data_IF_894675429403
#
_entry.id   IF_894675429403
#
_cell.length_a   1.000
_cell.length_b   1.000
_cell.length_c   1.000
_cell.angle_alpha   90.00
_cell.angle_beta   90.00
_cell.angle_gamma   90.00
#
_symmetry.space_group_name_H-M   'P 1'
#
loop_
_entity.id
_entity.type
_entity.pdbx_description
1 polymer ?
#
# COMPACT_ATOMS: atom_id res chain seq x y z
N UNK A 1 -12.79 -1.18 9.53
CA UNK A 1 -12.81 -2.45 9.00
C UNK A 1 -12.91 -3.19 7.82
N UNK A 2 -12.53 -1.86 7.29
CA UNK A 2 -12.59 -2.36 5.11
C UNK A 2 -11.75 -0.81 4.87
N UNK A 3 -12.26 0.29 4.88
CA UNK A 3 -10.90 1.23 4.30
C UNK A 3 -9.95 1.24 5.66
N UNK A 4 -10.14 1.18 6.49
CA UNK A 4 -8.63 0.85 7.80
C UNK A 4 -7.54 -0.28 7.15
N UNK A 5 -7.77 -0.83 6.77
CA UNK A 5 -6.78 -2.16 5.94
C UNK A 5 -6.36 -1.92 4.39
N UNK A 6 -6.99 -0.56 3.84
CA UNK A 6 -6.83 -0.54 2.35
C UNK A 6 -5.64 0.82 2.67
N UNK A 7 -6.14 1.52 3.12
CA UNK A 7 -5.31 2.78 3.82
C UNK A 7 -3.98 2.40 4.27
N UNK A 8 -4.14 1.10 5.10
CA UNK A 8 -2.66 0.54 6.04
C UNK A 8 -1.89 -0.24 4.89
N UNK A 9 -2.62 -0.74 3.41
CA UNK A 9 -2.24 -1.24 2.25
C UNK A 9 -0.87 -0.33 1.50
N UNK A 10 -2.22 0.83 1.12
CA UNK A 10 -1.67 1.93 0.80
C UNK A 10 -0.54 2.76 1.24
N UNK A 11 -0.35 2.50 2.78
CA UNK A 11 0.99 3.20 3.37
C UNK A 11 2.00 2.77 3.25
N UNK A 12 1.62 1.26 3.17
CA UNK A 12 2.89 0.39 2.93
C UNK A 12 2.87 0.24 1.80
N UNK A 13 2.78 0.22 0.25
CA UNK A 13 3.33 0.38 -0.88
C UNK A 13 3.80 1.96 -1.00
N UNK A 14 3.81 2.97 -0.18
CA UNK A 14 4.38 4.30 -0.14
C UNK A 14 5.60 3.94 0.66
N UNK A 15 6.20 3.78 1.43
CA UNK A 15 6.65 3.48 1.78
C UNK A 15 7.79 2.56 1.52
N UNK A 16 7.45 1.33 0.80
CA UNK A 16 8.34 0.53 0.28
C UNK A 16 8.79 0.97 -1.10
N UNK A 17 7.80 1.92 -2.15
CA UNK A 17 8.42 3.20 -3.01
C UNK A 17 9.75 3.64 -2.28
N UNK A 18 9.38 4.37 -1.19
CA UNK A 18 10.61 5.21 -0.63
C UNK A 18 11.72 4.43 -0.06
N UNK A 19 11.35 2.84 0.53
CA UNK A 19 12.49 1.97 0.76
C UNK A 19 13.48 1.84 0.01
N UNK A 20 12.66 1.85 -1.48
CA UNK A 20 13.50 1.28 -2.57
C UNK A 20 14.40 2.31 -3.29
N UNK A 21 14.28 3.55 -3.27
CA UNK A 21 14.52 4.91 -3.87
C UNK A 21 14.32 4.86 -4.98
N UNK A 22 12.52 4.34 -5.44
CA UNK A 22 12.08 4.83 -6.89
C UNK A 22 12.11 6.17 -7.20
N UNK A 23 12.34 5.91 -8.06
CA UNK A 23 12.03 7.32 -8.94
C UNK A 23 10.98 7.33 -9.27
N UNK A 24 10.22 8.50 -9.15
CA UNK A 24 8.77 8.53 -10.00
C UNK A 24 8.80 8.57 -11.19
N UNK A 25 9.81 9.38 -12.07
CA UNK A 25 10.10 9.03 -13.77
C UNK A 25 10.23 7.99 -14.06
N UNK A 26 11.07 7.18 -13.40
CA UNK A 26 11.54 5.68 -14.04
C UNK A 26 10.48 4.81 -13.43
N UNK A 27 9.33 5.14 -12.71
CA UNK A 27 8.25 4.62 -12.38
C UNK A 27 7.23 4.52 -13.59
N UNK A 28 7.29 6.07 -14.18
CA UNK A 28 6.21 6.38 -14.30
C UNK A 28 6.32 5.67 -16.06
N UNK A 29 7.88 5.65 -16.61
CA UNK A 29 8.38 5.44 -17.89
C UNK A 29 7.84 3.60 -17.89
N UNK A 30 7.94 2.97 -16.73
CA UNK A 30 8.02 1.53 -16.66
C UNK A 30 6.25 1.10 -16.33
N UNK A 31 5.33 1.78 -15.95
CA UNK A 31 4.09 1.80 -15.62
C UNK A 31 3.06 1.94 -16.13
N UNK A 32 3.81 3.44 -16.68
CA UNK A 32 3.03 4.81 -18.10
C UNK A 32 1.68 5.44 -16.64
N UNK A 33 2.13 5.01 -15.53
CA UNK A 33 1.48 6.11 -14.53
C UNK A 33 2.00 7.40 -14.53
N UNK A 34 1.26 8.23 -14.85
CA UNK A 34 1.88 9.78 -14.11
C UNK A 34 2.46 9.81 -12.94
N UNK A 35 3.43 10.33 -13.53
CA UNK A 35 4.37 10.94 -11.99
C UNK A 35 3.36 11.58 -10.75
N UNK A 36 2.60 12.12 -11.01
CA UNK A 36 1.73 13.03 -10.40
C UNK A 36 0.53 12.11 -9.15
N UNK A 37 0.14 10.93 -9.99
CA UNK A 37 -0.32 9.81 -9.61
C UNK A 37 0.57 9.34 -7.81
N UNK A 38 2.09 9.47 -8.21
CA UNK A 38 2.86 8.68 -7.23
C UNK A 38 2.96 9.44 -6.00
N UNK A 39 2.60 11.07 -6.17
CA UNK A 39 2.63 12.09 -5.09
C UNK A 39 0.77 11.25 -3.86
N UNK A 40 0.07 11.27 -5.21
CA UNK A 40 -1.21 11.07 -4.24
C UNK A 40 -1.42 9.62 -3.48
N UNK A 41 -0.23 8.53 -4.04
CA UNK A 41 0.31 7.48 -2.83
C UNK A 41 0.90 8.09 -1.71
N UNK A 42 2.07 9.01 -1.78
CA UNK A 42 2.91 9.57 -0.49
C UNK A 42 2.00 10.41 0.34
N UNK A 43 1.07 11.18 -0.25
CA UNK A 43 0.49 12.39 0.33
C UNK A 43 -0.83 11.21 1.28
N UNK A 44 -0.72 9.58 1.28
CA UNK A 44 -2.18 9.15 1.50
C UNK A 44 -3.61 9.41 1.22
N UNK A 45 -3.48 10.07 -0.61
CA UNK A 45 -4.58 10.54 -1.18
C UNK A 45 -5.06 9.41 -1.70
N UNK A 46 -5.01 8.04 -1.62
CA UNK A 46 -5.46 6.86 -2.58
C UNK A 46 -6.68 6.74 -2.78
N UNK A 47 -7.46 7.56 -1.99
CA UNK A 47 -9.17 7.37 -2.69
C UNK A 47 -9.01 8.06 -3.93
N UNK A 48 -8.06 8.82 -4.13
CA UNK A 48 -7.93 9.71 -5.38
C UNK A 48 -7.11 8.37 -7.22
N UNK A 49 -6.88 7.17 -6.52
CA UNK A 49 -6.32 6.82 -7.33
C UNK A 49 -7.57 5.48 -7.69
N UNK A 50 -7.10 5.14 -9.32
CA UNK A 50 -8.25 3.71 -9.14
C UNK A 50 -7.09 2.51 -8.74
N UNK A 51 -8.13 1.63 -9.03
CA UNK A 51 -7.98 -0.03 -8.36
C UNK A 51 -7.02 -0.41 -9.29
N UNK A 52 -6.22 -0.20 -10.52
CA UNK A 52 -6.24 -0.11 -11.52
C UNK A 52 -4.14 0.36 -11.36
N UNK A 53 -4.34 1.48 -10.82
CA UNK A 53 -3.13 1.54 -10.17
C UNK A 53 -2.79 0.90 -9.31
N UNK A 54 -3.38 0.96 -8.19
CA UNK A 54 -2.79 0.40 -7.20
C UNK A 54 -2.36 -1.18 -7.55
N UNK A 55 -3.03 -1.91 -8.58
CA UNK A 55 -2.62 -3.18 -9.19
C UNK A 55 -0.94 -2.93 -9.39
N UNK A 56 -0.75 -2.17 -10.72
CA UNK A 56 0.24 -1.82 -11.51
C UNK A 56 1.46 -1.35 -10.54
N UNK A 57 0.93 -0.82 -9.31
CA UNK A 57 1.80 -0.32 -8.51
C UNK A 57 3.00 -1.64 -7.39
N UNK A 58 1.74 -2.53 -7.64
CA UNK A 58 1.85 -3.67 -6.58
C UNK A 58 2.94 -4.81 -7.29
N UNK A 59 2.53 -5.04 -8.82
CA UNK A 59 3.12 -5.85 -9.51
C UNK A 59 4.46 -5.15 -9.85
N UNK A 60 4.77 -3.66 -9.95
CA UNK A 60 6.12 -3.21 -10.30
C UNK A 60 6.67 -3.13 -8.83
N UNK A 61 6.64 -3.40 -8.09
CA UNK A 61 7.46 -3.45 -6.32
C UNK A 61 7.21 -5.21 -6.19
N UNK A 62 6.91 -6.16 -7.38
CA UNK A 62 6.35 -7.16 -6.81
C UNK A 62 6.44 -7.72 -5.38
N UNK A 63 5.29 -6.76 -4.67
CA UNK A 63 4.41 -7.37 -4.07
C UNK A 63 2.78 -8.30 -4.11
N UNK A 64 3.26 -9.70 -3.52
CA UNK A 64 2.07 -10.30 -3.03
C UNK A 64 1.37 -9.73 -2.15
N UNK A 65 0.11 -9.09 -3.27
CA UNK A 65 -1.31 -8.94 -2.19
C UNK A 65 -1.52 -9.70 -1.23
N UNK A 66 -1.59 -10.70 -1.51
CA UNK A 66 -2.11 -11.86 -0.86
C UNK A 66 -1.17 -12.21 0.39
N UNK A 67 0.16 -11.83 0.65
CA UNK A 67 0.79 -11.88 1.86
C UNK A 67 0.75 -10.87 2.58
N UNK A 68 0.21 -9.70 1.93
CA UNK A 68 0.40 -8.64 2.67
C UNK A 68 -1.31 -8.22 3.14
N UNK A 69 -2.04 -8.78 3.16
CA UNK A 69 -3.29 -8.91 3.12
C UNK A 69 -3.63 -9.54 4.46
N UNK A 70 -2.79 -10.85 4.01
CA UNK A 70 -2.52 -12.11 5.59
C UNK A 70 -1.99 -11.62 6.83
N UNK A 71 -0.66 -10.45 6.33
CA UNK A 71 -0.17 -9.87 7.44
C UNK A 71 -0.58 -8.84 8.22
N UNK A 72 -1.74 -7.84 7.36
CA UNK A 72 -2.93 -6.70 8.23
C UNK A 72 -3.90 -7.76 8.59
N UNK A 73 -4.34 -8.63 8.42
CA UNK A 73 -5.20 -9.38 9.01
C UNK A 73 -4.79 -9.92 10.22
N UNK A 74 -3.65 -10.27 10.47
CA UNK A 74 -2.89 -10.80 11.15
C UNK A 74 -2.96 -10.22 12.68
N UNK A 75 -2.48 -8.72 12.09
CA UNK A 75 -2.21 -7.52 12.63
C UNK A 75 -3.58 -6.76 13.50
N UNK A 76 -4.62 -6.90 12.99
CA UNK A 76 -5.95 -6.45 13.52
C UNK A 76 -6.51 -7.83 14.50
N UNK A 77 -5.65 -9.27 14.04
CA UNK A 77 -6.09 -10.49 15.37
C UNK A 77 -5.92 -10.46 16.29
N UNK A 78 -4.39 -10.11 16.52
CA UNK A 78 -3.92 -9.32 17.74
C UNK A 78 -4.81 -8.83 19.01
N UNK A 79 -5.10 -7.45 18.00
CA UNK A 79 -5.62 -6.52 19.02
C UNK A 79 -7.14 -7.21 19.94
N UNK A 80 -7.11 -8.02 19.50
CA UNK A 80 -8.69 -8.81 20.40
C UNK A 80 -8.13 -9.52 21.72
N UNK A 81 -6.64 -10.28 21.34
CA UNK A 81 -5.96 -11.12 22.65
C UNK A 81 -5.81 -10.29 23.66
N UNK A 82 -5.78 -8.68 24.13
CA UNK A 82 -5.39 -8.53 25.58
C UNK A 82 -6.64 -9.09 26.44
N UNK A 83 -6.50 -10.37 26.77
CA UNK A 83 -7.19 -10.68 27.87
C UNK A 83 -7.85 -9.53 28.91
N UNK A 84 -8.74 -9.16 29.82
CA UNK A 84 -9.12 -8.48 30.85
C UNK A 84 -8.24 -8.53 31.73
N UNK A 85 -7.17 -7.77 32.41
CA UNK A 85 -6.18 -8.36 33.50
C UNK A 85 -7.15 -7.88 35.13
N UNK A 86 -6.92 -9.05 35.68
CA UNK A 86 -7.82 -8.79 36.93
C UNK A 86 -7.55 -7.42 37.85
#
# INVERSE_FOLDING_TARGET
>A
MASESAAELVQFLADELRRRDTKPHEFAELTGIAEERLELLQEGAWQLMTLREIAMITECLHIDLSEVWSLLAQKQGDGMNEAPRP
#
